data_IF_826293386391
#
_entry.id   IF_826293386391
#
_cell.length_a   1.000
_cell.length_b   1.000
_cell.length_c   1.000
_cell.angle_alpha   90.00
_cell.angle_beta   90.00
_cell.angle_gamma   90.00
#
_symmetry.space_group_name_H-M   'P 1'
#
loop_
_entity.id
_entity.type
_entity.pdbx_description
1 polymer ?
#
# COMPACT_ATOMS: atom_id res chain seq x y z
N UNK A 1 2.65 10.94 34.52
CA UNK A 1 3.01 10.08 35.93
C UNK A 1 2.19 9.13 35.67
N UNK A 2 3.28 7.95 35.91
CA UNK A 2 2.15 6.43 35.67
C UNK A 2 1.32 6.44 36.99
N UNK A 3 0.26 5.68 36.59
CA UNK A 3 -0.80 5.36 37.46
C UNK A 3 -0.38 3.95 37.84
N UNK A 4 0.24 4.07 40.05
CA UNK A 4 1.00 3.37 40.21
C UNK A 4 -0.10 2.22 40.77
N UNK A 5 -0.36 1.12 40.90
CA UNK A 5 -0.83 -0.10 41.37
C UNK A 5 -1.82 -0.76 40.05
N UNK A 6 -1.25 -0.13 39.10
CA UNK A 6 -2.55 -0.80 38.12
C UNK A 6 -1.62 -2.49 37.89
N UNK A 7 -2.84 -3.53 37.45
CA UNK A 7 -2.42 -5.03 37.06
C UNK A 7 -3.73 -5.44 35.96
N UNK A 8 -3.16 -6.06 35.27
CA UNK A 8 -3.21 -6.62 33.78
C UNK A 8 -4.31 -8.11 33.79
N UNK A 9 -5.46 -7.92 33.76
CA UNK A 9 -6.03 -9.70 33.59
C UNK A 9 -6.81 -9.49 32.49
N UNK A 10 -7.34 -10.83 31.93
CA UNK A 10 -8.26 -11.61 31.02
C UNK A 10 -9.73 -10.84 31.71
N UNK A 11 -10.49 -10.41 30.99
CA UNK A 11 -11.82 -9.97 31.00
C UNK A 11 -12.94 -10.83 31.12
N UNK A 12 -13.84 -10.77 32.33
CA UNK A 12 -14.50 -12.17 32.74
C UNK A 12 -15.76 -11.63 31.70
N UNK A 13 -16.84 -12.16 31.84
CA UNK A 13 -18.33 -12.15 31.21
C UNK A 13 -18.68 -11.18 32.07
N UNK A 14 -18.72 -11.67 33.20
CA UNK A 14 -19.31 -10.48 33.80
C UNK A 14 -19.27 -8.50 34.07
N UNK A 15 -17.58 -8.50 33.51
CA UNK A 15 -16.66 -7.33 33.41
C UNK A 15 -17.33 -6.57 32.30
N UNK A 16 -18.10 -7.45 30.84
CA UNK A 16 -18.46 -6.82 29.43
C UNK A 16 -18.56 -5.24 29.79
N UNK A 17 -19.88 -5.18 30.64
CA UNK A 17 -20.63 -3.93 30.50
C UNK A 17 -20.09 -3.11 31.11
N UNK A 18 -18.96 -3.29 31.74
CA UNK A 18 -17.92 -1.97 32.13
C UNK A 18 -16.90 -1.63 30.56
N UNK A 19 -16.61 -2.40 30.32
CA UNK A 19 -15.72 -2.73 29.22
C UNK A 19 -16.59 -1.85 28.01
N UNK A 20 -17.91 -2.39 27.58
CA UNK A 20 -18.82 -1.15 26.60
C UNK A 20 -18.97 -0.11 26.83
N UNK A 21 -19.23 0.28 28.33
CA UNK A 21 -19.32 1.43 28.69
C UNK A 21 -18.21 2.26 28.55
N UNK A 22 -16.77 2.14 28.96
CA UNK A 22 -15.57 2.10 28.27
C UNK A 22 -15.31 2.69 26.52
N UNK A 23 -15.92 1.90 25.80
CA UNK A 23 -16.27 1.94 24.33
C UNK A 23 -16.87 2.67 24.31
N UNK A 24 -18.40 3.42 24.51
CA UNK A 24 -19.03 4.25 24.43
C UNK A 24 -18.70 5.82 24.00
N UNK A 25 -17.88 5.99 25.53
CA UNK A 25 -17.33 6.91 25.59
C UNK A 25 -16.02 6.92 24.98
N UNK A 26 -15.56 6.21 24.31
CA UNK A 26 -14.03 6.37 23.77
C UNK A 26 -14.43 6.97 22.61
N UNK A 27 -15.25 6.19 21.54
CA UNK A 27 -15.36 6.08 20.05
C UNK A 27 -16.55 6.84 19.63
N UNK A 28 -16.73 7.59 18.94
CA UNK A 28 -18.12 8.17 18.24
C UNK A 28 -19.25 6.76 18.26
N UNK A 29 -20.33 7.87 18.13
CA UNK A 29 -21.55 6.19 18.19
C UNK A 29 -21.79 5.45 17.02
N UNK A 30 -20.87 6.20 15.55
CA UNK A 30 -21.33 5.34 14.44
C UNK A 30 -19.49 4.54 13.95
N UNK A 31 -18.30 4.40 14.91
CA UNK A 31 -17.37 3.72 15.62
C UNK A 31 -17.39 2.63 16.72
N UNK A 32 -18.29 2.71 17.66
CA UNK A 32 -18.22 1.86 18.56
C UNK A 32 -19.08 0.75 18.58
N UNK A 33 -18.20 -0.20 18.99
CA UNK A 33 -19.14 -1.81 19.16
C UNK A 33 -20.21 -2.01 19.70
N UNK A 34 -20.96 -2.74 19.29
CA UNK A 34 -22.25 -3.20 20.19
C UNK A 34 -22.13 -3.89 21.45
N UNK A 35 -22.42 -4.29 22.78
CA UNK A 35 -22.55 -5.09 23.79
C UNK A 35 -22.63 -6.38 23.04
N UNK A 36 -23.71 -6.64 22.18
CA UNK A 36 -24.02 -8.16 21.55
C UNK A 36 -22.43 -8.44 20.62
N UNK A 37 -21.75 -7.35 20.07
CA UNK A 37 -20.95 -8.08 19.67
C UNK A 37 -19.41 -7.83 20.43
N UNK A 38 -19.15 -7.75 21.77
CA UNK A 38 -18.47 -7.60 22.71
C UNK A 38 -18.47 -9.09 23.78
N UNK A 39 -20.19 -9.80 23.71
CA UNK A 39 -20.29 -10.94 24.15
C UNK A 39 -19.87 -11.95 23.07
N UNK A 40 -20.31 -11.69 22.14
CA UNK A 40 -20.27 -12.82 21.13
C UNK A 40 -18.41 -13.18 21.58
N UNK A 41 -17.33 -11.76 20.39
CA UNK A 41 -16.31 -11.88 20.54
C UNK A 41 -15.77 -12.47 21.61
N UNK A 42 -16.19 -12.03 23.06
CA UNK A 42 -15.76 -12.75 24.34
C UNK A 42 -16.04 -14.07 24.14
N UNK A 43 -17.23 -14.67 24.18
CA UNK A 43 -17.41 -16.31 24.51
C UNK A 43 -16.64 -16.65 23.20
N UNK A 44 -15.96 -16.54 22.38
CA UNK A 44 -15.21 -17.17 20.67
C UNK A 44 -13.71 -16.72 21.53
N UNK A 45 -13.50 -15.82 21.93
CA UNK A 45 -11.68 -15.54 22.25
C UNK A 45 -11.23 -15.09 23.42
N UNK A 46 -12.26 -15.65 24.76
CA UNK A 46 -11.99 -14.80 25.67
C UNK A 46 -10.82 -14.61 26.50
N UNK A 47 -9.66 -15.54 25.65
CA UNK A 47 -8.52 -15.57 25.73
C UNK A 47 -7.35 -14.45 25.01
N UNK A 48 -8.43 -13.35 24.38
CA UNK A 48 -7.59 -12.31 23.46
C UNK A 48 -8.37 -10.78 24.06
N UNK A 49 -8.77 -11.29 25.27
CA UNK A 49 -9.54 -9.73 26.11
C UNK A 49 -8.81 -9.26 27.06
N UNK A 50 -8.12 -8.29 27.10
CA UNK A 50 -6.90 -8.30 27.84
C UNK A 50 -7.69 -6.99 29.04
N UNK A 51 -7.74 -6.62 30.09
CA UNK A 51 -8.12 -5.42 30.89
C UNK A 51 -7.02 -5.26 31.72
N UNK A 52 -7.01 -3.54 32.04
CA UNK A 52 -6.45 -3.00 32.41
C UNK A 52 -7.15 -2.31 33.92
N UNK A 53 -6.37 -2.92 35.15
CA UNK A 53 -6.98 -2.52 36.25
C UNK A 53 -6.35 -2.20 37.06
N UNK A 54 -7.19 -1.28 38.30
CA UNK A 54 -6.56 -0.32 39.13
C UNK A 54 -7.03 -1.54 40.80
N UNK A 55 -6.30 -1.20 41.52
CA UNK A 55 -6.63 -1.92 42.91
C UNK A 55 -7.94 -2.26 43.46
N UNK A 56 -8.62 -3.63 43.51
CA UNK A 56 -9.73 -3.72 43.83
C UNK A 56 -10.72 -3.86 42.84
N UNK A 57 -10.05 -4.08 42.12
CA UNK A 57 -10.21 -4.97 40.02
C UNK A 57 -11.34 -4.20 39.06
N UNK A 58 -11.35 -2.87 39.75
CA UNK A 58 -11.84 -1.29 38.96
C UNK A 58 -10.79 -1.27 37.43
N UNK A 59 -12.08 -2.09 36.44
CA UNK A 59 -11.58 -1.48 35.08
C UNK A 59 -11.53 -0.35 34.69
N UNK A 60 -10.29 0.15 33.90
CA UNK A 60 -9.70 1.06 33.53
C UNK A 60 -9.37 1.78 32.33
N UNK A 61 -9.64 0.53 30.88
CA UNK A 61 -9.18 0.31 29.46
C UNK A 61 -8.97 -1.01 29.49
N UNK A 62 -9.34 -1.65 27.94
CA UNK A 62 -9.09 -2.79 27.74
C UNK A 62 -8.76 -2.45 26.16
N UNK A 63 -8.30 -3.86 26.00
CA UNK A 63 -8.26 -4.72 24.22
C UNK A 63 -9.06 -5.65 24.08
N UNK A 64 -9.78 -5.89 22.92
CA UNK A 64 -10.39 -6.86 22.63
C UNK A 64 -9.95 -7.54 21.25
N UNK A 65 -10.53 -8.60 21.02
CA UNK A 65 -9.49 -9.46 19.27
C UNK A 65 -10.05 -10.50 19.39
N UNK A 66 -10.47 -10.78 17.87
CA UNK A 66 -10.90 -11.99 17.05
C UNK A 66 -9.48 -12.82 16.59
N UNK A 67 -9.58 -13.62 15.92
CA UNK A 67 -8.74 -14.47 15.37
C UNK A 67 -9.21 -14.49 13.62
N UNK A 68 -8.02 -14.57 12.48
CA UNK A 68 -8.43 -14.47 11.38
C UNK A 68 -7.25 -15.35 10.76
N UNK A 69 -7.39 -15.68 9.62
CA UNK A 69 -6.72 -16.66 8.51
C UNK A 69 -5.62 -15.48 7.97
N UNK A 70 -6.53 -14.03 7.92
CA UNK A 70 -6.22 -13.07 6.77
C UNK A 70 -4.96 -12.53 6.96
N UNK A 71 -4.10 -12.45 6.32
CA UNK A 71 -2.54 -11.43 6.42
C UNK A 71 -2.81 -9.47 6.58
N UNK A 72 -3.82 -9.19 6.78
CA UNK A 72 -4.40 -7.71 6.59
C UNK A 72 -5.41 -7.96 7.12
N UNK A 73 -6.22 -6.78 7.48
CA UNK A 73 -7.84 -6.38 8.01
C UNK A 73 -8.64 -6.43 6.44
N UNK A 74 -9.39 -7.04 6.69
CA UNK A 74 -10.82 -6.82 5.79
C UNK A 74 -12.08 -6.98 6.39
N UNK A 75 -13.11 -6.52 5.87
CA UNK A 75 -14.49 -6.48 6.58
C UNK A 75 -14.82 -8.17 7.28
N UNK A 76 -14.78 -8.97 6.25
CA UNK A 76 -14.57 -10.47 7.25
C UNK A 76 -14.32 -10.86 8.27
N UNK A 77 -12.58 -10.29 8.37
CA UNK A 77 -11.65 -10.60 9.36
C UNK A 77 -12.13 -9.52 10.84
N UNK A 78 -12.73 -8.55 10.43
CA UNK A 78 -13.61 -7.70 11.75
C UNK A 78 -14.94 -8.56 12.09
N UNK A 79 -15.59 -9.36 11.10
CA UNK A 79 -16.70 -9.70 11.89
C UNK A 79 -16.93 -11.13 12.47
N UNK A 80 -15.96 -12.45 11.67
CA UNK A 80 -15.55 -13.24 12.26
C UNK A 80 -14.61 -13.70 12.53
N UNK A 81 -14.62 -14.79 13.55
CA UNK A 81 -13.72 -15.57 14.28
C UNK A 81 -13.01 -17.16 13.66
N UNK A 82 -11.95 -17.24 13.47
CA UNK A 82 -11.16 -18.05 12.90
C UNK A 82 -10.69 -19.06 13.88
N UNK A 83 -10.99 -19.92 14.93
CA UNK A 83 -9.84 -20.55 15.92
C UNK A 83 -9.13 -21.03 14.92
N UNK A 84 -7.69 -20.68 16.27
CA UNK A 84 -6.23 -21.26 15.59
C UNK A 84 -6.00 -20.75 14.52
N UNK A 85 -6.33 -19.83 13.88
CA UNK A 85 -5.68 -18.57 12.70
C UNK A 85 -4.56 -18.25 13.40
N UNK A 86 -3.96 -17.81 12.41
CA UNK A 86 -2.40 -16.81 12.60
C UNK A 86 -2.50 -15.66 13.09
N UNK A 87 -3.36 -14.36 12.42
CA UNK A 87 -3.47 -13.61 12.76
C UNK A 87 -4.31 -12.96 13.58
N UNK A 88 -3.83 -12.13 14.93
CA UNK A 88 -5.30 -11.64 16.21
C UNK A 88 -5.77 -9.98 15.13
N UNK A 89 -7.07 -9.79 15.40
CA UNK A 89 -7.57 -8.80 14.78
C UNK A 89 -7.74 -8.04 15.87
N UNK A 90 -7.01 -6.95 16.06
CA UNK A 90 -7.54 -6.26 17.16
C UNK A 90 -8.65 -5.33 16.64
N UNK A 91 -9.84 -5.42 17.66
CA UNK A 91 -11.13 -4.45 17.39
C UNK A 91 -11.34 -2.84 18.43
N UNK A 92 -10.87 -3.17 19.14
CA UNK A 92 -11.18 -2.03 20.14
C UNK A 92 -9.66 -2.22 21.38
N UNK A 93 -9.20 -0.60 21.04
CA UNK A 93 -8.31 -0.02 21.80
C UNK A 93 -8.51 0.81 22.61
N UNK A 94 -9.30 1.02 24.24
CA UNK A 94 -9.79 1.75 24.92
C UNK A 94 -9.38 2.22 25.74
N UNK A 95 -8.83 3.28 26.71
CA UNK A 95 -9.01 3.73 28.05
C UNK A 95 -9.66 5.10 28.78
N UNK A 96 -10.47 4.28 29.73
CA UNK A 96 -11.34 5.34 30.58
C UNK A 96 -10.87 6.90 30.08
N UNK A 97 -11.78 7.75 30.04
CA UNK A 97 -11.11 9.64 29.41
C UNK A 97 -10.28 10.12 31.02
N UNK A 98 -10.73 9.36 32.29
CA UNK A 98 -10.02 10.42 33.25
C UNK A 98 -8.45 9.49 33.38
N UNK A 99 -8.13 8.76 32.75
CA UNK A 99 -6.92 7.75 32.83
C UNK A 99 -5.71 7.91 31.79
N UNK A 100 -6.52 8.65 30.57
CA UNK A 100 -5.56 9.07 29.18
C UNK A 100 -4.22 10.34 29.88
N UNK A 101 -3.73 10.09 28.84
CA UNK A 101 -2.20 10.94 29.24
C UNK A 101 -1.51 10.34 29.83
N UNK A 102 -1.60 9.19 30.40
CA UNK A 102 -0.55 8.47 31.69
C UNK A 102 -0.26 7.42 31.25
N UNK A 103 -0.18 7.47 30.37
CA UNK A 103 0.90 6.54 28.96
C UNK A 103 -0.14 5.14 29.72
N UNK A 104 -1.35 4.96 29.96
CA UNK A 104 -2.02 3.54 30.60
C UNK A 104 -2.23 2.99 29.34
N UNK A 105 -2.56 3.75 27.87
CA UNK A 105 -3.04 2.48 26.71
C UNK A 105 -1.62 2.12 25.92
N UNK A 106 -0.74 2.35 26.21
CA UNK A 106 0.88 2.05 25.26
C UNK A 106 1.07 0.94 26.38
N UNK A 107 1.45 1.15 27.52
CA UNK A 107 1.25 -0.22 28.10
C UNK A 107 0.35 -1.60 28.66
N UNK A 108 -0.59 -1.04 28.37
CA UNK A 108 -1.75 -1.79 28.15
C UNK A 108 -1.51 -2.91 26.48
N UNK A 109 -1.32 -2.02 25.90
CA UNK A 109 -0.69 -2.59 24.49
C UNK A 109 0.71 -3.12 24.46
N UNK A 110 1.73 -2.94 24.98
CA UNK A 110 3.15 -3.50 25.63
C UNK A 110 2.51 -5.23 26.00
N UNK A 111 1.77 -4.84 27.19
CA UNK A 111 1.46 -6.15 28.07
C UNK A 111 0.73 -7.30 27.05
N UNK A 112 -0.47 -6.53 26.19
CA UNK A 112 -0.99 -7.72 25.52
C UNK A 112 -0.11 -7.90 24.24
N UNK A 113 1.15 -7.34 23.73
CA UNK A 113 1.68 -7.95 23.27
C UNK A 113 2.76 -8.97 23.22
N UNK A 114 3.38 -8.52 25.15
CA UNK A 114 4.02 -9.48 25.48
C UNK A 114 3.22 -10.85 25.51
N UNK A 115 1.80 -11.21 26.44
CA UNK A 115 1.24 -12.10 26.06
C UNK A 115 1.24 -13.11 24.56
N UNK A 116 0.94 -12.06 23.77
CA UNK A 116 0.44 -13.13 22.61
C UNK A 116 1.95 -13.47 22.19
N UNK A 117 3.08 -13.17 22.30
CA UNK A 117 4.62 -13.30 22.41
C UNK A 117 4.82 -14.62 22.76
N UNK A 118 4.48 -14.40 23.95
CA UNK A 118 4.44 -15.89 25.02
C UNK A 118 3.59 -17.22 24.75
N UNK A 119 2.30 -16.92 24.33
CA UNK A 119 1.80 -18.21 23.43
C UNK A 119 2.17 -18.31 22.53
N UNK A 120 3.08 -17.98 21.64
CA UNK A 120 3.69 -17.96 20.15
C UNK A 120 4.89 -19.03 20.42
N UNK A 121 5.25 -19.12 21.97
CA UNK A 121 6.59 -19.68 22.73
C UNK A 121 6.38 -20.63 23.20
N UNK A 122 4.60 -21.01 22.97
CA UNK A 122 4.43 -22.56 24.01
C UNK A 122 4.28 -23.80 22.99
N UNK A 123 4.89 -24.74 22.81
CA UNK A 123 5.16 -25.52 22.14
C UNK A 123 3.81 -26.63 22.01
N UNK A 124 2.85 -26.18 22.98
CA UNK A 124 1.71 -26.96 22.81
C UNK A 124 0.40 -26.01 22.43
N UNK A 125 0.70 -24.73 21.71
CA UNK A 125 -0.51 -24.09 21.07
C UNK A 125 0.35 -23.27 19.88
N UNK A 126 -0.90 -23.09 18.72
CA UNK A 126 -0.45 -22.49 17.54
C UNK A 126 -0.06 -21.10 17.68
N UNK A 127 1.15 -20.55 17.37
CA UNK A 127 1.29 -19.57 17.14
C UNK A 127 0.95 -18.72 16.44
N UNK A 128 0.50 -17.20 16.73
CA UNK A 128 0.42 -16.24 16.34
C UNK A 128 1.25 -15.73 15.08
N UNK A 129 1.07 -15.67 14.32
CA UNK A 129 2.31 -14.55 13.66
C UNK A 129 1.96 -13.22 13.32
N UNK A 130 0.99 -12.90 13.72
CA UNK A 130 1.12 -10.78 13.50
C UNK A 130 0.07 -10.26 14.62
N UNK A 131 0.00 -9.25 15.03
CA UNK A 131 -1.45 -8.50 15.46
C UNK A 131 -1.94 -7.60 14.72
N UNK A 132 -3.01 -7.27 14.22
CA UNK A 132 -3.82 -6.39 13.17
C UNK A 132 -4.33 -5.48 13.77
N UNK A 133 -4.23 -3.81 13.43
CA UNK A 133 -5.38 -3.23 13.40
C UNK A 133 -5.80 -1.90 12.42
N UNK A 134 -7.24 -1.45 12.87
CA UNK A 134 -6.77 0.06 12.22
C UNK A 134 -6.95 1.20 12.92
N UNK A 135 -6.68 2.42 12.41
CA UNK A 135 -6.38 3.35 13.17
C UNK A 135 -6.49 4.61 12.50
N UNK A 136 -7.33 5.67 13.05
CA UNK A 136 -6.82 7.04 12.54
C UNK A 136 -5.17 7.84 12.53
N UNK A 137 -5.05 8.17 11.45
CA UNK A 137 -3.59 9.40 11.27
C UNK A 137 -3.31 9.89 12.68
N UNK A 138 -3.73 10.18 13.25
CA UNK A 138 -3.33 11.23 14.68
C UNK A 138 -3.08 10.27 15.54
N UNK A 139 -3.30 8.80 15.78
CA UNK A 139 -2.92 8.21 16.44
C UNK A 139 -1.74 7.06 16.24
N UNK A 140 -1.31 7.43 15.61
CA UNK A 140 0.36 6.63 14.65
C UNK A 140 1.57 6.16 15.60
N UNK A 141 1.83 7.37 16.34
CA UNK A 141 2.54 7.46 17.11
C UNK A 141 2.53 6.90 18.55
N UNK A 142 1.13 7.10 18.82
CA UNK A 142 0.75 5.71 20.06
C UNK A 142 0.97 4.57 19.40
N UNK A 143 0.58 3.77 18.72
CA UNK A 143 0.82 2.58 18.17
C UNK A 143 2.22 2.19 17.36
N UNK A 144 3.07 2.98 17.07
CA UNK A 144 4.67 3.11 16.89
C UNK A 144 5.37 2.53 17.99
N UNK A 145 4.95 3.80 19.42
CA UNK A 145 5.25 3.77 20.87
C UNK A 145 4.62 2.14 21.02
N UNK A 146 3.94 1.56 21.21
CA UNK A 146 3.66 0.17 21.37
C UNK A 146 3.91 -1.35 20.70
N UNK A 147 5.18 -0.74 19.37
CA UNK A 147 5.47 -1.42 18.58
C UNK A 147 5.04 -1.70 17.43
N UNK A 148 4.21 -1.56 17.50
CA UNK A 148 3.34 -1.29 15.81
C UNK A 148 3.88 -0.50 14.30
N UNK A 149 3.77 -1.40 13.08
CA UNK A 149 4.72 -0.49 12.10
C UNK A 149 3.39 -0.29 11.15
N UNK A 150 3.03 0.72 10.70
CA UNK A 150 2.39 1.25 10.03
C UNK A 150 2.14 0.74 8.99
N UNK A 151 1.37 1.04 8.00
CA UNK A 151 1.18 -0.40 7.08
C UNK A 151 0.59 0.37 5.54
N UNK A 152 -0.43 1.25 5.61
CA UNK A 152 -1.22 2.48 5.33
C UNK A 152 -2.45 2.56 5.06
N UNK A 153 -2.90 2.84 4.67
CA UNK A 153 -4.54 3.13 3.67
C UNK A 153 -5.28 1.67 3.99
N UNK A 154 -6.37 1.40 4.91
CA UNK A 154 -6.59 0.51 5.45
C UNK A 154 -8.01 -0.02 4.23
N UNK A 155 -8.36 -0.95 3.68
CA UNK A 155 -9.34 -1.67 2.99
C UNK A 155 -10.75 -1.59 3.76
N UNK A 156 -10.80 -1.57 4.56
CA UNK A 156 -11.50 -1.44 5.80
C UNK A 156 -11.92 0.43 6.40
N UNK A 157 -13.18 0.08 6.06
CA UNK A 157 -13.61 1.34 6.53
C UNK A 157 -14.45 1.48 7.49
N UNK A 158 -14.53 2.24 8.52
CA UNK A 158 -15.29 2.21 9.44
C UNK A 158 -15.43 3.72 9.67
N UNK A 159 -17.28 4.56 10.10
CA UNK A 159 -17.25 5.73 9.55
C UNK A 159 -16.81 6.67 8.51
N UNK A 160 -16.81 7.98 8.91
CA UNK A 160 -16.50 9.33 7.97
C UNK A 160 -15.10 9.31 7.68
N UNK A 161 -14.43 8.87 8.44
CA UNK A 161 -12.42 9.38 8.25
C UNK A 161 -12.36 7.90 7.32
N UNK A 162 -10.81 8.25 6.89
CA UNK A 162 -9.74 7.20 6.41
C UNK A 162 -9.28 6.30 7.67
N UNK A 163 -9.36 5.28 7.54
CA UNK A 163 -8.49 4.35 8.55
C UNK A 163 -7.33 4.24 7.90
N UNK A 164 -6.16 3.62 8.98
CA UNK A 164 -4.94 3.12 8.43
C UNK A 164 -4.67 2.00 9.12
N UNK A 165 -3.87 0.85 8.63
CA UNK A 165 -3.61 -0.30 8.28
C UNK A 165 -2.44 -0.17 9.40
N UNK A 166 -2.10 -0.92 10.76
CA UNK A 166 -0.95 -0.73 11.92
C UNK A 166 -0.86 -2.82 11.93
N UNK A 167 0.49 -3.18 11.97
CA UNK A 167 0.51 -4.34 12.23
C UNK A 167 2.26 -4.33 13.20
N UNK A 168 2.00 -5.80 13.88
CA UNK A 168 2.95 -6.66 14.63
C UNK A 168 3.30 -7.83 14.50
N UNK A 169 4.82 -8.25 13.93
CA UNK A 169 4.99 -9.55 13.60
C UNK A 169 5.37 -10.27 14.92
N UNK A 170 5.42 -11.62 15.19
CA UNK A 170 4.99 -12.15 16.54
C UNK A 170 6.21 -13.42 16.22
N UNK A 171 6.52 -13.91 14.81
CA UNK A 171 7.35 -14.85 14.42
C UNK A 171 8.68 -14.07 14.81
N UNK A 172 9.84 -15.48 14.97
CA UNK A 172 10.89 -14.93 14.18
C UNK A 172 10.71 -13.99 13.05
N UNK A 173 11.14 -12.41 12.50
CA UNK A 173 11.74 -12.03 11.25
C UNK A 173 12.11 -13.35 10.71
N UNK A 174 11.61 -13.71 9.62
CA UNK A 174 12.16 -14.76 8.78
C UNK A 174 13.66 -14.29 9.08
N UNK A 175 14.50 -14.24 8.78
CA UNK A 175 15.83 -13.85 7.90
C UNK A 175 15.45 -12.90 6.59
N UNK A 176 14.19 -12.27 6.60
CA UNK A 176 13.56 -11.17 5.45
C UNK A 176 13.06 -10.22 5.93
N UNK A 177 13.72 -9.57 7.66
CA UNK A 177 14.68 -8.25 6.78
C UNK A 177 15.60 -9.04 6.13
N UNK A 178 15.64 -8.63 4.44
CA UNK A 178 17.41 -8.95 4.39
C UNK A 178 17.93 -8.08 5.38
N UNK A 179 18.69 -8.96 6.07
CA UNK A 179 19.81 -8.80 6.86
C UNK A 179 20.75 -7.87 5.81
N UNK A 180 20.61 -6.66 5.73
CA UNK A 180 21.32 -6.18 4.47
C UNK A 180 22.47 -6.61 4.02
N UNK A 181 22.61 -7.65 3.20
CA UNK A 181 23.83 -8.49 2.76
C UNK A 181 25.07 -7.60 3.18
N UNK A 182 26.04 -8.26 3.87
CA UNK A 182 27.40 -7.14 4.26
C UNK A 182 27.86 -6.43 2.69
N UNK A 183 27.46 -5.18 2.89
CA UNK A 183 27.67 -4.12 1.00
C UNK A 183 26.44 -4.46 0.81
N UNK A 184 25.18 -4.31 1.47
CA UNK A 184 23.79 -3.88 0.75
C UNK A 184 23.53 -2.16 0.72
N UNK A 185 23.71 -2.06 1.70
CA UNK A 185 24.26 -0.48 2.40
C UNK A 185 24.82 0.50 1.48
N UNK A 186 25.78 -0.72 1.05
CA UNK A 186 27.25 -0.42 -0.48
C UNK A 186 26.42 -0.31 -1.66
N UNK A 187 25.51 -1.69 -1.66
CA UNK A 187 24.57 -1.70 -2.87
C UNK A 187 23.37 -0.72 -3.29
N UNK A 188 22.37 -0.37 -2.04
CA UNK A 188 21.52 0.57 -2.18
C UNK A 188 21.78 2.05 -2.54
N UNK A 189 23.40 2.25 -1.97
CA UNK A 189 23.97 3.16 -2.33
C UNK A 189 24.94 3.11 -3.20
N UNK A 190 25.09 2.19 -3.92
CA UNK A 190 25.89 2.13 -5.44
C UNK A 190 25.22 2.62 -6.60
N UNK A 191 25.54 3.45 -7.17
CA UNK A 191 24.87 3.76 -8.78
C UNK A 191 24.71 2.13 -9.00
N UNK A 192 24.08 2.22 -9.39
CA UNK A 192 23.81 0.98 -10.42
C UNK A 192 24.57 0.87 -11.55
N UNK A 193 25.30 -0.17 -11.51
CA UNK A 193 26.97 -0.05 -12.06
C UNK A 193 26.48 -0.89 -13.29
N UNK A 194 25.09 -1.31 -13.89
CA UNK A 194 24.90 -1.66 -15.13
C UNK A 194 23.38 -1.58 -15.26
N UNK A 195 22.82 0.01 -14.83
CA UNK A 195 21.66 0.21 -15.46
C UNK A 195 21.52 -0.14 -17.04
N UNK A 196 20.65 -0.45 -17.91
CA UNK A 196 20.87 -0.69 -18.78
C UNK A 196 20.61 0.76 -20.32
N UNK A 197 21.47 1.20 -20.92
CA UNK A 197 21.70 2.43 -21.63
C UNK A 197 20.18 2.28 -22.19
N UNK A 198 19.36 3.39 -22.61
CA UNK A 198 18.09 2.98 -23.60
C UNK A 198 18.74 3.42 -25.04
N UNK A 199 18.79 2.87 -25.64
CA UNK A 199 19.07 3.12 -27.31
C UNK A 199 18.07 3.80 -27.90
N UNK A 200 18.13 4.94 -28.37
CA UNK A 200 17.23 5.85 -29.05
C UNK A 200 16.57 5.19 -30.17
N UNK A 201 15.43 5.72 -30.85
CA UNK A 201 15.10 4.62 -32.18
C UNK A 201 15.71 5.62 -33.44
N UNK A 202 16.35 6.45 -33.36
CA UNK A 202 17.23 7.19 -34.24
C UNK A 202 18.75 6.69 -34.29
N UNK A 203 19.02 5.38 -33.50
CA UNK A 203 19.98 4.50 -33.74
C UNK A 203 19.76 2.86 -33.92
N UNK A 204 18.42 3.06 -34.25
CA UNK A 204 17.70 1.48 -34.67
C UNK A 204 16.58 1.36 -35.26
N UNK A 205 16.63 0.64 -36.34
CA UNK A 205 15.48 -0.08 -37.36
C UNK A 205 14.46 -0.09 -36.88
N UNK A 206 13.68 0.53 -37.51
CA UNK A 206 12.51 0.42 -36.52
C UNK A 206 12.04 -0.99 -37.26
N UNK A 207 11.57 -2.12 -37.80
CA UNK A 207 11.50 -2.89 -38.94
C UNK A 207 12.24 -3.87 -37.62
N UNK A 208 12.80 -3.77 -36.88
CA UNK A 208 13.96 -4.90 -36.05
C UNK A 208 13.74 -4.71 -34.19
N UNK A 209 12.69 -3.50 -34.18
CA UNK A 209 11.44 -3.74 -32.79
C UNK A 209 10.81 -4.22 -32.66
N UNK A 210 10.02 -4.89 -33.76
CA UNK A 210 9.24 -5.69 -33.88
C UNK A 210 9.11 -7.40 -33.86
N UNK A 211 8.74 -7.99 -33.01
CA UNK A 211 8.37 -9.82 -33.16
C UNK A 211 7.13 -10.14 -33.11
N UNK A 212 6.19 -10.75 -34.37
CA UNK A 212 4.52 -11.30 -33.97
C UNK A 212 3.63 -9.83 -34.12
N UNK A 213 4.76 -8.44 -34.27
CA UNK A 213 3.69 -7.52 -34.14
C UNK A 213 3.52 -6.96 -32.82
N UNK A 214 4.32 -7.40 -31.76
CA UNK A 214 4.73 -6.95 -30.33
C UNK A 214 6.02 -6.30 -30.44
N UNK A 215 6.49 -5.46 -29.43
CA UNK A 215 8.05 -4.81 -28.87
C UNK A 215 8.69 -6.00 -29.16
N UNK A 216 9.73 -6.27 -29.49
CA UNK A 216 10.85 -7.38 -29.16
C UNK A 216 11.80 -6.46 -27.99
N UNK A 217 11.89 -5.54 -27.46
CA UNK A 217 12.75 -5.18 -26.83
C UNK A 217 11.76 -4.47 -25.05
N UNK A 218 12.79 -4.52 -23.98
CA UNK A 218 11.70 -3.74 -23.02
C UNK A 218 12.02 -2.32 -23.49
N UNK A 219 10.77 -1.70 -23.54
CA UNK A 219 11.00 -0.05 -23.55
C UNK A 219 11.75 0.04 -21.74
N UNK A 220 11.97 1.32 -22.17
CA UNK A 220 12.77 2.04 -21.06
C UNK A 220 12.15 3.63 -21.37
N UNK A 221 12.85 4.21 -20.19
CA UNK A 221 12.59 5.77 -20.12
C UNK A 221 13.61 5.85 -20.90
N UNK A 222 13.68 7.17 -21.23
CA UNK A 222 14.57 8.07 -22.46
C UNK A 222 15.92 8.37 -21.54
N UNK A 223 15.80 9.19 -20.64
CA UNK A 223 16.52 9.85 -19.86
C UNK A 223 17.49 8.59 -19.12
N UNK A 224 18.73 8.34 -19.60
CA UNK A 224 19.84 7.12 -19.72
C UNK A 224 20.14 7.14 -17.79
N UNK A 225 20.19 8.75 -17.60
CA UNK A 225 20.31 8.11 -15.55
C UNK A 225 19.07 7.74 -14.79
N UNK A 226 17.90 7.76 -15.48
CA UNK A 226 16.74 7.33 -14.88
C UNK A 226 16.61 5.68 -15.57
N UNK A 227 16.34 5.71 -16.96
CA UNK A 227 16.20 3.72 -17.57
C UNK A 227 15.40 2.83 -17.21
N UNK A 228 14.36 3.85 -16.75
CA UNK A 228 13.51 2.92 -16.14
C UNK A 228 12.51 2.39 -16.71
N UNK A 229 12.02 1.09 -16.49
CA UNK A 229 11.52 -0.16 -17.26
C UNK A 229 10.01 0.42 -17.19
N UNK A 230 9.70 0.93 -18.77
CA UNK A 230 8.17 1.25 -18.64
C UNK A 230 7.35 0.34 -19.27
N UNK A 231 7.84 -0.67 -19.85
CA UNK A 231 6.75 -1.86 -20.48
C UNK A 231 8.03 -2.97 -20.84
N UNK A 232 7.39 -4.43 -20.50
CA UNK A 232 7.94 -5.43 -21.17
C UNK A 232 8.56 -5.91 -22.44
N UNK A 233 8.97 -6.70 -23.02
CA UNK A 233 9.23 -7.45 -24.28
C UNK A 233 8.21 -7.79 -24.80
N UNK A 234 7.12 -7.85 -25.62
CA UNK A 234 6.08 -8.73 -26.40
C UNK A 234 4.40 -8.39 -25.41
N UNK A 235 4.73 -6.90 -25.16
CA UNK A 235 3.55 -6.33 -24.23
C UNK A 235 2.79 -5.29 -25.49
N UNK A 236 3.27 -4.69 -26.09
CA UNK A 236 2.82 -3.46 -27.06
C UNK A 236 2.75 -3.93 -28.32
N UNK A 237 1.75 -3.28 -28.99
CA UNK A 237 1.45 -3.61 -30.52
C UNK A 237 2.04 -2.72 -31.13
N UNK A 238 2.59 -2.73 -31.90
CA UNK A 238 3.17 -1.49 -33.08
C UNK A 238 2.36 -1.20 -34.14
N UNK A 239 1.52 -0.10 -34.13
CA UNK A 239 0.57 0.71 -35.22
C UNK A 239 0.99 1.63 -35.41
N UNK A 240 1.07 2.42 -36.76
CA UNK A 240 0.94 3.78 -37.24
C UNK A 240 -0.19 3.92 -37.77
N UNK A 241 0.46 5.41 -36.77
CA UNK A 241 -1.24 6.04 -36.54
C UNK A 241 -0.75 7.91 -36.89
N UNK A 242 -1.78 8.64 -37.07
CA UNK A 242 -1.55 10.48 -36.97
C UNK A 242 -1.20 10.99 -35.99
N UNK A 243 0.13 11.58 -35.63
CA UNK A 243 0.79 11.88 -34.92
C UNK A 243 -0.09 12.93 -34.13
N UNK A 244 -0.12 12.83 -33.16
CA UNK A 244 -0.97 13.47 -31.74
C UNK A 244 -0.05 14.94 -31.37
N UNK A 245 -0.01 15.94 -31.28
CA UNK A 245 0.73 17.27 -30.49
C UNK A 245 0.14 17.27 -29.55
N UNK A 246 1.18 16.51 -28.34
CA UNK A 246 1.19 16.41 -26.81
C UNK A 246 1.77 17.62 -26.04
N UNK A 247 2.47 18.50 -26.53
CA UNK A 247 3.26 19.10 -25.75
C UNK A 247 1.65 20.69 -25.85
N UNK A 248 2.18 21.72 -24.93
CA UNK A 248 1.31 22.62 -24.49
C UNK A 248 2.00 23.89 -25.35
N UNK A 249 0.82 24.92 -26.14
CA UNK A 249 1.74 25.52 -26.96
C UNK A 249 2.36 26.94 -26.41
N UNK A 250 3.51 26.72 -26.89
CA UNK A 250 4.67 27.81 -26.16
C UNK A 250 5.25 27.11 -24.85
N UNK A 251 5.57 25.73 -24.97
CA UNK A 251 6.31 24.51 -23.76
C UNK A 251 7.49 24.42 -25.01
N UNK A 252 8.81 24.78 -24.49
CA UNK A 252 10.03 23.97 -25.37
C UNK A 252 9.83 22.44 -25.02
N UNK A 253 10.15 21.57 -26.11
CA UNK A 253 9.71 19.84 -25.76
C UNK A 253 11.29 19.84 -25.31
N UNK A 254 11.62 18.98 -24.23
CA UNK A 254 12.56 18.33 -23.64
C UNK A 254 13.52 17.49 -24.39
N UNK A 255 14.79 17.69 -24.26
CA UNK A 255 15.76 17.38 -25.07
C UNK A 255 15.90 15.74 -25.68
N UNK A 256 14.98 15.43 -24.98
CA UNK A 256 15.28 13.64 -24.83
C UNK A 256 13.99 13.60 -25.42
N UNK A 257 12.76 14.39 -25.73
CA UNK A 257 11.27 13.70 -26.57
C UNK A 257 11.54 14.75 -27.69
N UNK A 258 11.92 13.87 -28.94
CA UNK A 258 11.79 14.48 -30.48
C UNK A 258 10.04 14.83 -30.58
N UNK A 259 10.34 16.21 -31.19
CA UNK A 259 9.04 16.70 -31.48
C UNK A 259 8.45 15.74 -32.65
N UNK A 260 7.46 15.50 -31.89
CA UNK A 260 6.26 14.52 -33.38
C UNK A 260 6.13 15.04 -34.50
N UNK A 261 5.48 14.78 -35.39
CA UNK A 261 5.43 15.38 -36.72
C UNK A 261 4.19 16.36 -36.34
N UNK A 262 4.32 17.08 -37.63
CA UNK A 262 2.37 18.02 -37.17
C UNK A 262 1.67 17.32 -37.91
N UNK A 263 0.67 17.20 -37.43
CA UNK A 263 -0.93 16.99 -38.41
C UNK A 263 -0.66 17.60 -39.90
N UNK A 264 -0.87 16.91 -40.76
CA UNK A 264 -1.43 15.28 -41.32
C UNK A 264 -0.36 14.28 -40.84
N UNK A 265 0.93 14.45 -40.69
CA UNK A 265 2.27 13.75 -40.22
C UNK A 265 1.96 12.39 -39.52
N UNK A 266 2.36 11.20 -40.04
CA UNK A 266 2.05 9.82 -39.24
C UNK A 266 3.19 9.46 -38.16
N UNK A 267 2.92 8.91 -37.37
CA UNK A 267 4.29 7.93 -36.89
C UNK A 267 3.90 6.87 -36.01
N UNK A 268 4.64 5.69 -36.00
CA UNK A 268 4.94 4.89 -35.05
C UNK A 268 4.25 5.12 -33.81
N UNK A 269 3.67 4.23 -32.93
CA UNK A 269 3.21 4.14 -31.86
C UNK A 269 2.76 2.76 -31.11
N UNK A 270 3.53 2.63 -29.87
CA UNK A 270 3.19 1.30 -29.05
C UNK A 270 1.53 1.27 -28.34
N UNK A 271 0.97 0.73 -28.58
CA UNK A 271 -0.36 0.32 -28.43
C UNK A 271 -0.76 -0.79 -26.97
N UNK A 272 -0.95 -0.48 -26.00
CA UNK A 272 -1.35 -1.28 -24.86
C UNK A 272 -3.12 -1.22 -24.94
N UNK A 273 -3.35 -2.55 -24.72
CA UNK A 273 -4.84 -2.85 -24.49
C UNK A 273 -4.92 -4.09 -23.61
N UNK A 274 -6.19 -4.11 -23.39
CA UNK A 274 -7.33 -3.09 -22.52
C UNK A 274 -7.05 -2.22 -21.24
N UNK A 275 -6.30 -2.48 -20.77
CA UNK A 275 -6.07 -1.80 -19.27
C UNK A 275 -4.27 -0.99 -19.24
N UNK A 276 -4.44 -0.38 -18.23
CA UNK A 276 -2.98 0.31 -18.08
C UNK A 276 -2.26 -1.00 -17.32
N UNK A 277 -2.50 -1.56 -16.60
CA UNK A 277 -2.21 -2.33 -15.39
C UNK A 277 -0.81 -3.34 -16.20
N UNK A 278 -0.47 -3.15 -17.75
CA UNK A 278 -0.08 -3.96 -18.30
C UNK A 278 2.24 -2.76 -17.90
N UNK A 279 1.55 -1.80 -17.87
CA UNK A 279 2.97 -0.95 -17.90
C UNK A 279 3.85 -0.75 -16.10
N UNK A 280 4.78 -1.22 -16.69
CA UNK A 280 5.68 -1.07 -15.35
C UNK A 280 5.92 -0.12 -14.91
N UNK A 281 6.38 1.22 -14.72
CA UNK A 281 6.51 2.75 -14.51
C UNK A 281 6.25 3.58 -15.43
N UNK A 282 4.88 3.59 -15.21
CA UNK A 282 3.93 4.86 -16.03
C UNK A 282 2.91 5.84 -14.85
N UNK A 283 2.84 7.23 -15.49
CA UNK A 283 2.38 8.10 -14.24
C UNK A 283 1.40 8.61 -15.40
N UNK A 284 -0.08 9.32 -15.33
CA UNK A 284 -1.11 9.74 -15.96
C UNK A 284 -1.42 11.53 -15.32
N UNK A 285 -1.15 11.99 -16.32
CA UNK A 285 -1.56 13.82 -16.16
C UNK A 285 -3.10 13.76 -15.48
N UNK A 286 -3.55 15.18 -15.03
CA UNK A 286 -4.92 15.63 -14.91
C UNK A 286 -5.30 15.38 -15.96
N UNK A 287 -6.51 15.12 -16.84
CA UNK A 287 -7.29 15.86 -17.78
C UNK A 287 -6.57 17.48 -18.50
N UNK A 288 -6.05 17.28 -19.18
CA UNK A 288 -5.79 18.37 -20.04
C UNK A 288 -6.66 18.91 -20.90
N UNK A 289 -7.09 20.27 -20.15
CA UNK A 289 -8.64 20.86 -20.31
C UNK A 289 -8.09 21.40 -22.06
N UNK A 290 -6.83 21.61 -22.66
CA UNK A 290 -6.52 22.34 -23.80
C UNK A 290 -6.36 21.43 -24.84
N UNK A 291 -6.37 19.68 -24.72
CA UNK A 291 -5.87 18.96 -25.48
C UNK A 291 -6.96 17.68 -25.75
N UNK A 292 -7.44 17.92 -27.49
CA UNK A 292 -8.79 17.20 -27.64
C UNK A 292 -8.50 16.18 -28.52
N UNK A 293 -8.68 14.73 -28.98
CA UNK A 293 -8.66 14.11 -29.43
C UNK A 293 -9.58 14.64 -30.61
N UNK A 294 -9.22 13.72 -31.59
CA UNK A 294 -9.93 14.19 -33.08
C UNK A 294 -11.19 13.89 -33.17
N UNK A 295 -11.74 13.21 -31.81
CA UNK A 295 -12.72 12.54 -31.52
C UNK A 295 -13.54 13.73 -30.45
N UNK A 296 -13.58 14.74 -30.23
CA UNK A 296 -13.19 15.96 -29.37
C UNK A 296 -13.16 15.28 -27.75
N UNK A 297 -12.79 13.90 -27.32
CA UNK A 297 -12.36 13.79 -26.03
C UNK A 297 -11.56 13.87 -24.80
N UNK A 298 -11.28 14.79 -24.19
CA UNK A 298 -9.87 15.11 -23.39
C UNK A 298 -9.43 14.11 -23.39
N UNK A 299 -7.97 13.83 -23.30
CA UNK A 299 -6.43 13.31 -23.33
C UNK A 299 -5.91 13.55 -22.00
N UNK A 300 -5.51 12.25 -21.44
CA UNK A 300 -3.99 12.41 -20.38
C UNK A 300 -3.24 11.31 -21.41
N UNK A 301 -2.20 12.55 -20.84
CA UNK A 301 -0.73 12.14 -20.71
C UNK A 301 0.08 11.29 -20.41
N UNK A 302 0.99 10.46 -20.63
CA UNK A 302 1.59 9.50 -19.84
C UNK A 302 3.34 9.94 -20.05
N UNK A 303 3.45 9.68 -18.52
CA UNK A 303 5.14 10.25 -17.72
C UNK A 303 5.77 8.91 -17.44
N UNK A 304 6.81 8.73 -17.72
CA UNK A 304 7.62 8.36 -16.57
C UNK A 304 7.28 8.31 -15.16
N UNK A 305 7.24 7.13 -14.23
CA UNK A 305 6.64 7.05 -12.96
C UNK A 305 7.75 7.58 -11.78
N UNK A 306 9.20 7.44 -12.04
CA UNK A 306 10.29 7.55 -11.63
C UNK A 306 11.13 9.07 -11.83
N UNK A 307 10.69 9.75 -12.83
CA UNK A 307 11.27 10.73 -13.13
C UNK A 307 10.44 12.04 -14.05
N UNK A 308 9.12 11.86 -13.82
CA UNK A 308 8.15 12.63 -14.36
C UNK A 308 8.68 12.91 -15.90
N UNK A 309 9.48 12.15 -16.30
CA UNK A 309 9.79 12.84 -17.61
C UNK A 309 8.64 12.59 -18.57
N UNK A 310 8.31 13.27 -19.25
CA UNK A 310 6.84 13.33 -20.39
C UNK A 310 6.88 14.24 -21.23
N UNK A 311 5.99 14.51 -22.24
CA UNK A 311 4.70 13.48 -22.44
C UNK A 311 5.69 12.54 -23.62
N UNK A 312 5.52 11.30 -22.88
CA UNK A 312 6.14 9.70 -23.44
C UNK A 312 4.91 9.49 -24.92
N UNK A 313 4.10 9.66 -24.37
CA UNK A 313 2.52 9.19 -25.00
C UNK A 313 0.84 9.93 -24.83
N UNK A 314 -0.03 9.59 -24.71
CA UNK A 314 -1.47 9.91 -24.18
C UNK A 314 -2.54 8.25 -24.37
N UNK A 315 -3.53 9.02 -23.46
CA UNK A 315 -5.05 7.71 -23.23
C UNK A 315 -6.20 8.96 -23.53
N UNK A 316 -7.15 8.49 -23.95
CA UNK A 316 -8.49 9.14 -23.87
C UNK A 316 -8.80 8.51 -22.20
N UNK A 317 -9.70 9.82 -21.89
CA UNK A 317 -10.23 9.34 -20.11
C UNK A 317 -11.60 8.79 -20.70
N UNK A 318 -11.35 7.79 -19.99
CA UNK A 318 -12.17 6.44 -20.05
C UNK A 318 -11.88 5.42 -21.58
N UNK A 319 -11.30 5.49 -22.12
CA UNK A 319 -11.02 4.74 -23.36
C UNK A 319 -9.72 3.62 -22.66
N UNK A 320 -9.89 2.46 -23.48
CA UNK A 320 -9.29 1.27 -22.71
C UNK A 320 -7.49 1.05 -24.02
N UNK A 321 -7.45 2.24 -24.47
CA UNK A 321 -6.30 1.87 -25.49
C UNK A 321 -5.19 3.53 -24.85
N UNK A 322 -4.04 2.84 -25.24
CA UNK A 322 -2.66 3.93 -24.31
C UNK A 322 -1.91 3.38 -25.21
N UNK A 323 -1.25 4.83 -25.35
CA UNK A 323 -0.49 4.53 -26.85
C UNK A 323 0.98 5.47 -26.38
N UNK A 324 1.82 4.61 -26.80
CA UNK A 324 3.42 5.66 -26.70
C UNK A 324 3.92 5.89 -27.32
N UNK A 325 4.63 6.90 -27.34
CA UNK A 325 5.04 7.38 -29.55
C UNK A 325 7.01 6.43 -29.60
N UNK A 326 6.73 5.77 -30.51
CA UNK A 326 7.97 5.16 -30.41
C UNK A 326 9.18 5.79 -30.47
N UNK A 327 9.79 7.25 -30.75
CA UNK A 327 10.06 8.14 -30.79
C UNK A 327 10.87 8.29 -29.06
N UNK A 328 9.58 8.28 -28.47
CA UNK A 328 10.07 8.59 -27.28
C UNK A 328 10.28 8.19 -25.84
N UNK A 329 10.69 6.22 -26.26
CA UNK A 329 10.93 5.45 -25.75
C UNK A 329 12.34 5.18 -26.17
N UNK A 330 13.21 4.77 -24.51
CA UNK A 330 14.38 4.07 -25.13
C UNK A 330 13.63 2.41 -24.84
N UNK A 331 14.52 1.79 -25.98
CA UNK A 331 14.90 0.30 -26.09
C UNK A 331 16.39 -0.17 -25.56
N UNK A 332 15.86 -1.24 -24.76
CA UNK A 332 16.68 -2.10 -24.17
C UNK A 332 17.29 -2.61 -24.72
N UNK A 333 18.95 -3.45 -24.60
CA UNK A 333 19.38 -4.03 -25.30
C UNK A 333 18.68 -5.47 -24.69
N UNK A 334 18.04 -6.32 -25.80
CA UNK A 334 18.07 -7.76 -25.68
C UNK A 334 19.17 -8.78 -25.23
N UNK A 335 18.78 -8.95 -23.72
CA UNK A 335 19.57 -10.10 -23.45
C UNK A 335 19.28 -11.32 -24.60
N UNK A 336 20.19 -11.96 -25.49
CA UNK A 336 20.28 -13.21 -26.26
C UNK A 336 19.45 -14.43 -25.76
#
# INVERSE_FOLDING_TARGET
MSVEGIFYDWIKPEELEEAHAIEIIGFPPDEAASLEAFKLRQSQASNLFLGVYLPARTLIGYVCSTLSPASSLTHDSMEHHVPDAASVCIHSVCVSSAHRGKRVGVHLLREYVSRLESTTRDDNSKAYERALLITHGNLRDFYEEAGFEWAGESHVVHGSQPWFEMRKEFGPVPDSQPSMPPGLWDALNRPVENRPVPQSLSSLNITDLCIDGANKHDLLCPQAKCASVILKAGVAKMVERTAVQMEPTGTPSHILLPALPSSPGTTNWWLVTPNPFAFENITFTHPATSLNSEDGKTLKLLACGECELGPLGWCEVGGSEFWLACSRVGYGAGTV
#
